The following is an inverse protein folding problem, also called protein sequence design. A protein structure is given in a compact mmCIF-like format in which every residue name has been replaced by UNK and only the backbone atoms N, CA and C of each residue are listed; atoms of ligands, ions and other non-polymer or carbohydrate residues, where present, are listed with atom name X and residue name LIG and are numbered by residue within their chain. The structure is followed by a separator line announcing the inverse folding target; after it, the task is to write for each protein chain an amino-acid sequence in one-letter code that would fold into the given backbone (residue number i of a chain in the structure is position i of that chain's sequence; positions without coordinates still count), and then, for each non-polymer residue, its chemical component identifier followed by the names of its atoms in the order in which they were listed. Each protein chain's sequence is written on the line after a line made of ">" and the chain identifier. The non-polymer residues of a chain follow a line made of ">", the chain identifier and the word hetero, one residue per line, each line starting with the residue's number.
data_IF_870066364478
#
_entry.id   IF_870066364478
#
_cell.length_a   1.000
_cell.length_b   1.000
_cell.length_c   1.000
_cell.angle_alpha   90.00
_cell.angle_beta   90.00
_cell.angle_gamma   90.00
#
_symmetry.space_group_name_H-M   'P 1'
#
loop_
_entity.id
_entity.type
_entity.pdbx_description
1 polymer ?
#
# COMPACT_ATOMS: atom_id res chain seq x y z
N UNK A 1 -8.90 2.20 13.40
CA UNK A 1 -9.73 3.05 12.38
C UNK A 1 -11.08 2.89 12.24
N UNK A 2 -11.53 1.42 11.37
CA UNK A 2 -12.42 0.80 10.93
C UNK A 2 -13.79 0.92 11.77
N UNK A 3 -13.73 1.24 13.34
CA UNK A 3 -14.40 1.33 14.15
C UNK A 3 -15.53 2.45 14.14
N UNK A 4 -14.03 3.50 14.03
CA UNK A 4 -14.53 5.17 13.97
C UNK A 4 -15.08 5.65 12.67
N UNK A 5 -14.89 4.83 11.59
CA UNK A 5 -15.80 5.06 10.30
C UNK A 5 -16.97 4.44 10.88
N UNK A 6 -17.69 3.75 11.38
CA UNK A 6 -18.89 2.87 11.43
C UNK A 6 -19.12 3.79 11.98
N UNK A 7 -19.08 4.01 13.03
CA UNK A 7 -19.45 5.18 14.62
C UNK A 7 -19.95 6.73 13.72
N UNK A 8 -19.24 7.50 12.80
CA UNK A 8 -19.51 8.48 11.69
C UNK A 8 -20.79 7.72 10.46
N UNK A 9 -21.34 6.37 10.70
CA UNK A 9 -22.12 6.32 10.14
C UNK A 9 -21.82 5.67 8.45
N UNK A 10 -20.54 5.53 8.46
CA UNK A 10 -20.30 5.40 6.92
C UNK A 10 -19.73 3.81 7.22
N UNK A 11 -20.49 2.98 6.19
CA UNK A 11 -20.64 1.45 6.31
C UNK A 11 -19.73 1.71 5.28
N UNK A 12 -18.16 1.13 5.31
CA UNK A 12 -17.18 1.10 4.43
C UNK A 12 -16.99 -0.40 3.84
N UNK A 13 -16.50 -0.79 2.41
CA UNK A 13 -16.13 -1.80 1.83
C UNK A 13 -15.08 -2.48 2.37
N UNK A 14 -15.13 -3.57 3.21
CA UNK A 14 -13.89 -4.58 4.09
C UNK A 14 -13.49 -4.72 2.98
N UNK A 15 -12.24 -4.67 2.85
CA UNK A 15 -11.19 -6.01 1.29
C UNK A 15 -9.98 -6.58 2.25
N UNK A 16 -9.77 -7.39 2.70
CA UNK A 16 -8.94 -8.51 2.91
C UNK A 16 -7.68 -8.56 2.07
N UNK A 17 -7.15 -7.49 2.00
CA UNK A 17 -5.98 -7.15 0.90
C UNK A 17 -4.49 -8.26 1.04
N UNK A 18 -4.89 -8.91 1.84
CA UNK A 18 -3.77 -10.29 2.34
C UNK A 18 -4.18 -11.52 0.84
N UNK A 19 -5.52 -11.54 1.28
CA UNK A 19 -6.21 -12.68 1.06
C UNK A 19 -6.54 -12.29 -0.36
N UNK A 20 -6.91 -11.31 -0.85
CA UNK A 20 -7.40 -10.63 -1.97
C UNK A 20 -6.48 -9.41 -2.51
N UNK A 21 -5.47 -9.27 -2.39
CA UNK A 21 -4.59 -8.56 -3.14
C UNK A 21 -5.14 -7.41 -4.05
N UNK A 22 -4.86 -6.09 -4.14
CA UNK A 22 -5.33 -5.15 -5.63
C UNK A 22 -4.83 -5.36 -6.36
N UNK A 23 -5.27 -5.51 -7.90
CA UNK A 23 -4.59 -5.23 -9.15
C UNK A 23 -3.17 -4.82 -9.32
N UNK A 24 -2.34 -4.38 -9.75
CA UNK A 24 -0.91 -3.21 -9.84
C UNK A 24 -1.83 -1.98 -10.47
N UNK A 25 -2.51 -1.93 -11.40
CA UNK A 25 -3.36 -0.94 -12.21
C UNK A 25 -4.35 -0.25 -10.54
N UNK A 26 -4.88 -0.69 -10.13
CA UNK A 26 -5.58 -0.48 -8.90
C UNK A 26 -4.83 0.02 -7.56
N UNK A 27 -3.82 -0.87 -7.26
CA UNK A 27 -2.91 -0.18 -6.25
C UNK A 27 -1.89 1.12 -6.80
N UNK A 28 -1.50 1.61 -8.09
CA UNK A 28 -1.09 2.60 -8.49
C UNK A 28 -2.31 3.72 -8.13
N UNK A 29 -3.67 3.29 -8.64
CA UNK A 29 -4.58 4.74 -8.60
C UNK A 29 -4.86 4.76 -6.73
N UNK A 30 -4.75 3.84 -5.77
CA UNK A 30 -4.97 3.90 -4.61
C UNK A 30 -3.82 4.88 -4.48
N UNK A 31 -2.77 4.12 -4.54
CA UNK A 31 -1.19 5.35 -3.53
C UNK A 31 -1.44 6.60 -4.29
N UNK A 32 -1.91 6.75 -5.43
CA UNK A 32 -1.93 8.13 -6.18
C UNK A 32 -3.38 8.83 -5.70
N UNK A 33 -4.79 8.23 -5.42
CA UNK A 33 -5.40 8.83 -4.80
C UNK A 33 -5.22 9.48 -3.27
N UNK A 34 -4.31 8.75 -2.58
CA UNK A 34 -3.53 8.84 -0.76
C UNK A 34 -2.66 10.34 -1.26
N UNK A 35 -2.42 11.05 -2.35
CA UNK A 35 -1.19 11.95 -2.34
C UNK A 35 0.12 11.18 -1.80
N UNK A 36 0.15 10.43 -1.76
CA UNK A 36 1.55 9.03 -1.45
C UNK A 36 2.60 9.52 -2.86
N UNK A 37 4.04 8.25 -2.80
CA UNK A 37 4.53 8.15 -3.56
C UNK A 37 4.41 6.43 -3.51
N UNK A 38 5.05 6.00 -4.21
CA UNK A 38 5.11 4.37 -4.06
C UNK A 38 6.15 4.04 -2.71
N UNK A 39 6.79 4.79 -2.75
CA UNK A 39 8.33 4.55 -1.59
C UNK A 39 7.51 4.85 -0.24
N UNK A 40 6.22 5.77 -0.02
CA UNK A 40 5.74 6.16 1.16
C UNK A 40 4.47 5.26 1.27
N UNK A 41 4.21 4.43 0.62
CA UNK A 41 3.07 3.10 0.65
C UNK A 41 3.93 1.99 1.12
N UNK A 42 5.21 1.94 1.03
CA UNK A 42 6.01 0.67 1.50
C UNK A 42 5.90 0.34 2.86
N UNK A 43 5.49 -0.81 3.20
CA UNK A 43 5.84 -1.46 4.84
C UNK A 43 7.12 -1.46 5.06
N UNK A 44 7.75 -0.88 5.88
CA UNK A 44 9.30 -1.27 6.57
C UNK A 44 8.86 -2.44 7.78
N UNK A 45 8.49 -2.12 8.37
CA UNK A 45 8.52 -2.99 9.67
C UNK A 45 7.36 -4.18 9.37
N UNK A 46 7.97 -5.11 9.67
CA UNK A 46 7.84 -6.80 9.74
C UNK A 46 7.51 -7.52 8.51
N UNK A 47 8.62 -6.51 7.21
CA UNK A 47 8.67 -7.40 6.15
C UNK A 47 10.04 -7.28 5.60
N UNK A 48 10.36 -8.35 4.49
CA UNK A 48 12.28 -8.27 4.45
C UNK A 48 12.45 -6.89 3.78
N UNK A 49 12.00 -5.32 3.71
CA UNK A 49 12.63 -4.37 3.32
C UNK A 49 13.84 -3.99 3.35
N UNK A 50 14.90 -4.18 4.40
CA UNK A 50 15.88 -3.86 4.45
C UNK A 50 16.86 -5.43 3.70
N UNK A 51 16.15 -6.80 3.50
CA UNK A 51 16.89 -7.43 3.02
C UNK A 51 16.66 -7.73 1.68
N UNK A 52 15.83 -7.32 0.87
CA UNK A 52 15.50 -6.82 -0.68
C UNK A 52 15.74 -5.79 -0.78
N UNK A 53 16.83 -4.61 0.06
CA UNK A 53 17.28 -3.18 -0.26
C UNK A 53 16.44 -2.66 -0.51
N UNK A 54 14.88 -2.58 -0.33
CA UNK A 54 14.02 -1.55 -1.34
C UNK A 54 14.22 -0.26 -0.97
N UNK A 55 14.85 -0.18 0.10
CA UNK A 55 15.37 1.68 0.71
C UNK A 55 16.57 2.15 -0.78
N UNK A 56 17.35 1.64 -1.78
CA UNK A 56 17.23 2.18 -2.39
C UNK A 56 16.86 3.01 -3.66
N UNK A 57 17.16 4.79 -3.62
CA UNK A 57 16.76 5.78 -3.73
C UNK A 57 17.46 5.49 -5.53
N UNK A 58 17.88 4.49 -5.81
CA UNK A 58 17.90 4.36 -7.53
C UNK A 58 16.88 3.68 -8.07
N UNK A 59 15.96 2.92 -7.38
CA UNK A 59 14.96 1.57 -7.56
C UNK A 59 14.01 3.09 -8.24
N UNK A 60 13.30 2.54 -9.27
CA UNK A 60 12.19 2.98 -9.92
C UNK A 60 10.81 2.71 -9.16
N UNK A 61 9.90 3.62 -8.94
CA UNK A 61 8.60 2.72 -8.69
C UNK A 61 7.88 2.18 -9.64
N UNK A 62 8.01 1.82 -10.78
CA UNK A 62 7.73 0.44 -11.35
C UNK A 62 8.62 -1.13 -10.35
N UNK A 63 9.96 -0.57 -10.02
CA UNK A 63 10.75 -2.50 -9.86
C UNK A 63 10.34 -2.18 -8.57
N UNK A 64 9.62 -1.40 -7.50
CA UNK A 64 8.84 -1.45 -5.87
C UNK A 64 7.80 -1.64 -6.07
N UNK A 65 6.81 -1.44 -7.48
CA UNK A 65 5.77 -2.26 -6.93
C UNK A 65 5.32 -3.59 -7.06
N UNK A 66 7.04 -3.95 -8.11
CA UNK A 66 7.30 -5.54 -8.68
C UNK A 66 7.55 -6.24 -7.62
N UNK A 67 7.99 -5.84 -6.53
CA UNK A 67 8.29 -6.28 -5.29
C UNK A 67 8.26 -6.82 -4.38
#
# INVERSE_FOLDING_TARGET
>A
ALALIRFAGIEPEVIDYLANPPSRARLVDLIAAAGLSVRDAIRQKGTPYDELGLGDAALSEEALLDA
#
